data_IF_771075780824
#
_entry.id   IF_771075780824
#
_cell.length_a   1.000
_cell.length_b   1.000
_cell.length_c   1.000
_cell.angle_alpha   90.00
_cell.angle_beta   90.00
_cell.angle_gamma   90.00
#
_symmetry.space_group_name_H-M   'P 1'
#
loop_
_entity.id
_entity.type
_entity.pdbx_description
1 polymer ?
#
# COMPACT_ATOMS: atom_id res chain seq x y z
N UNK A 1 18.30 26.70 37.59
CA UNK A 1 16.99 25.57 37.01
C UNK A 1 16.32 25.92 36.05
N UNK A 2 15.96 27.59 35.78
CA UNK A 2 15.13 27.47 34.87
C UNK A 2 15.94 26.97 33.37
N UNK A 3 17.09 26.98 33.09
CA UNK A 3 17.63 26.72 31.50
C UNK A 3 17.02 25.20 31.50
N UNK A 4 17.70 23.92 32.32
CA UNK A 4 16.71 22.63 32.19
C UNK A 4 15.28 22.54 31.85
N UNK A 5 14.77 23.02 32.67
CA UNK A 5 13.00 22.96 32.36
C UNK A 5 13.01 23.32 30.55
N UNK A 6 13.72 24.73 30.02
CA UNK A 6 12.76 24.65 28.86
C UNK A 6 13.50 23.46 27.62
N UNK A 7 15.05 22.86 28.52
CA UNK A 7 15.27 21.99 27.38
C UNK A 7 14.62 20.95 27.74
N UNK A 8 14.05 20.06 28.50
CA UNK A 8 12.90 18.92 28.40
C UNK A 8 11.56 19.53 27.97
N UNK A 9 11.57 20.49 28.00
CA UNK A 9 9.80 21.26 27.70
C UNK A 9 10.21 21.04 25.78
N UNK A 10 11.71 21.45 25.18
CA UNK A 10 11.55 21.06 24.07
C UNK A 10 11.59 19.58 23.31
N UNK A 11 12.88 19.29 24.15
CA UNK A 11 12.23 17.43 23.64
C UNK A 11 10.97 16.81 23.98
N UNK A 12 10.37 17.15 24.75
CA UNK A 12 9.01 16.41 24.89
C UNK A 12 8.27 16.85 23.93
N UNK A 13 8.09 18.13 23.38
CA UNK A 13 7.05 18.56 22.17
C UNK A 13 7.82 17.68 20.97
N UNK A 14 8.67 17.80 20.68
CA UNK A 14 9.06 17.05 19.61
C UNK A 14 8.87 15.59 19.06
N UNK A 15 8.61 15.03 20.39
CA UNK A 15 8.34 13.46 20.45
C UNK A 15 6.44 13.43 20.20
N UNK A 16 6.08 14.51 20.30
CA UNK A 16 4.75 14.13 19.69
C UNK A 16 3.87 15.01 18.59
N UNK A 17 4.68 15.01 17.54
CA UNK A 17 4.40 15.16 16.16
C UNK A 17 4.16 13.48 15.79
N UNK A 18 2.65 13.84 14.99
CA UNK A 18 2.13 12.00 14.58
C UNK A 18 3.00 12.34 12.95
N UNK A 19 3.86 11.21 12.94
CA UNK A 19 4.65 11.05 11.30
C UNK A 19 3.21 10.13 10.88
N UNK A 20 2.33 11.34 10.44
CA UNK A 20 1.42 10.93 9.33
C UNK A 20 2.07 11.12 8.00
N UNK A 21 3.22 9.88 8.04
CA UNK A 21 3.08 9.84 6.72
C UNK A 21 2.20 9.58 5.36
N UNK A 22 2.06 10.44 4.57
CA UNK A 22 0.91 10.38 3.25
C UNK A 22 1.52 9.68 2.67
N UNK A 23 0.93 7.96 3.44
CA UNK A 23 1.04 6.86 2.59
C UNK A 23 0.13 7.26 0.65
N UNK A 24 0.97 6.79 -0.09
CA UNK A 24 0.75 7.21 -1.60
C UNK A 24 -1.00 7.10 -1.61
N UNK A 25 -1.51 7.66 -1.66
CA UNK A 25 -2.93 7.67 -1.66
C UNK A 25 -3.22 7.95 -3.68
N UNK A 26 -3.51 6.76 -4.50
CA UNK A 26 -4.11 7.23 -5.35
C UNK A 26 -5.87 8.09 -5.90
N UNK A 27 -5.60 8.69 -5.45
CA UNK A 27 -7.05 9.63 -5.03
C UNK A 27 -7.33 10.05 -6.87
N UNK A 28 -6.41 10.77 -7.63
CA UNK A 28 -6.77 10.98 -8.73
C UNK A 28 -5.63 10.10 -9.80
N UNK A 29 -6.33 9.30 -10.91
CA UNK A 29 -5.35 8.96 -11.84
C UNK A 29 -4.87 9.68 -12.91
N UNK A 30 -3.32 9.79 -12.90
CA UNK A 30 -2.94 11.04 -14.17
C UNK A 30 -1.82 9.32 -15.45
N UNK A 31 -2.26 8.15 -15.14
CA UNK A 31 -1.67 7.42 -16.01
C UNK A 31 -2.47 7.37 -17.16
N UNK A 32 -1.82 7.66 -18.30
CA UNK A 32 -2.17 7.24 -19.78
C UNK A 32 -2.29 5.54 -20.00
N UNK A 33 -2.03 4.54 -19.30
CA UNK A 33 -2.23 3.64 -19.48
C UNK A 33 -3.36 2.61 -19.49
N UNK A 34 -3.87 2.22 -20.16
CA UNK A 34 -5.96 2.36 -20.42
C UNK A 34 -5.23 0.79 -19.47
N UNK A 35 -4.56 -0.07 -19.28
CA UNK A 35 -4.85 -1.35 -18.53
C UNK A 35 -4.52 -0.32 -16.76
N UNK A 36 -4.20 0.34 -16.58
CA UNK A 36 -3.86 0.82 -15.42
C UNK A 36 -5.00 1.76 -14.61
N UNK A 37 -5.83 2.56 -16.25
CA UNK A 37 -6.74 3.18 -15.74
C UNK A 37 -8.19 1.95 -15.20
N UNK A 38 -8.30 0.96 -16.16
CA UNK A 38 -8.82 0.26 -15.89
C UNK A 38 -9.23 -0.61 -14.75
N UNK A 39 -7.95 -0.92 -13.92
CA UNK A 39 -7.43 -1.33 -12.75
C UNK A 39 -7.50 -0.82 -11.85
N UNK A 40 -7.25 0.89 -11.90
CA UNK A 40 -8.11 1.63 -10.47
C UNK A 40 -9.48 1.55 -10.91
N UNK A 41 -10.58 1.76 -11.90
CA UNK A 41 -11.77 1.60 -11.89
C UNK A 41 -12.20 0.43 -10.96
N UNK A 42 -11.35 -0.55 -11.32
CA UNK A 42 -11.99 -2.01 -11.12
C UNK A 42 -11.89 -2.06 -8.99
N UNK A 43 -11.09 -1.32 -9.01
CA UNK A 43 -10.64 -1.53 -7.61
C UNK A 43 -11.23 -0.48 -6.80
N UNK A 44 -12.18 0.41 -7.57
CA UNK A 44 -12.82 1.65 -6.90
C UNK A 44 -12.27 2.59 -5.80
N UNK A 45 -10.41 3.12 -5.82
CA UNK A 45 -9.91 3.34 -5.02
C UNK A 45 -9.50 2.98 -3.66
N UNK A 46 -9.89 1.48 -3.62
CA UNK A 46 -8.84 0.55 -3.10
C UNK A 46 -7.54 1.01 -3.10
N UNK A 47 -6.61 1.36 -1.75
CA UNK A 47 -5.33 1.56 -1.74
C UNK A 47 -4.95 0.72 -2.62
N UNK A 48 -3.14 1.00 -2.86
CA UNK A 48 -2.54 0.18 -3.70
C UNK A 48 -1.76 -0.40 -2.74
N UNK A 49 -1.88 -0.41 -1.42
CA UNK A 49 -0.94 -1.31 -0.72
C UNK A 49 -2.50 -1.69 0.76
N UNK A 50 -3.78 -2.22 0.21
CA UNK A 50 -4.56 -2.73 1.08
C UNK A 50 -4.28 -4.47 0.56
N UNK A 51 -3.83 -5.05 0.01
CA UNK A 51 -3.75 -6.35 -0.36
C UNK A 51 -2.21 -6.60 0.13
N UNK A 52 -1.16 -5.61 0.12
CA UNK A 52 0.81 -6.11 -0.27
C UNK A 52 1.16 -4.25 0.27
N UNK A 53 2.22 -4.63 1.38
CA UNK A 53 3.17 -3.13 1.29
C UNK A 53 4.07 -3.44 0.65
N UNK A 54 5.07 -1.84 0.82
CA UNK A 54 6.11 -2.02 0.06
C UNK A 54 7.15 -2.66 0.65
N UNK A 55 7.92 -3.50 -0.29
CA UNK A 55 8.64 -4.43 0.92
C UNK A 55 8.20 -5.81 0.86
N UNK A 56 6.82 -6.21 0.75
CA UNK A 56 6.50 -7.41 1.15
C UNK A 56 6.59 -8.05 -0.79
N UNK A 57 7.63 -9.41 -0.81
CA UNK A 57 8.21 -9.47 -1.71
C UNK A 57 7.18 -10.99 -2.29
N UNK A 58 6.23 -10.01 -2.45
CA UNK A 58 5.10 -11.02 -3.05
C UNK A 58 4.99 -11.29 -4.90
N UNK A 59 6.11 -10.72 -5.24
CA UNK A 59 6.74 -11.11 -6.27
C UNK A 59 8.12 -11.45 -6.41
N UNK A 60 8.01 -12.45 -5.45
CA UNK A 60 9.69 -13.00 -5.24
C UNK A 60 10.35 -13.36 -6.13
N UNK A 61 11.33 -13.23 -6.17
CA UNK A 61 12.37 -13.32 -7.68
C UNK A 61 11.96 -14.78 -8.47
N UNK A 62 11.59 -15.83 -7.60
CA UNK A 62 11.40 -17.48 -7.62
C UNK A 62 9.91 -17.56 -8.18
N UNK A 63 9.12 -16.45 -7.74
CA UNK A 63 7.63 -16.29 -8.07
C UNK A 63 7.23 -16.81 -9.79
N UNK A 64 6.65 -17.46 -10.60
CA UNK A 64 6.09 -17.55 -11.31
C UNK A 64 5.43 -16.10 -11.96
N UNK A 65 6.26 -15.11 -13.10
CA UNK A 65 5.09 -14.53 -13.24
C UNK A 65 4.03 -14.17 -14.20
N UNK A 66 3.98 -15.28 -14.99
CA UNK A 66 3.29 -15.63 -16.46
C UNK A 66 1.96 -15.66 -16.02
N UNK A 67 1.45 -15.70 -16.93
CA UNK A 67 -0.10 -15.17 -17.48
C UNK A 67 -1.34 -16.03 -16.39
N UNK A 68 -1.00 -17.42 -16.67
CA UNK A 68 -1.63 -18.62 -16.28
C UNK A 68 -1.17 -18.83 -14.47
N UNK A 69 0.18 -18.51 -13.98
CA UNK A 69 0.61 -18.58 -12.64
C UNK A 69 -0.35 -17.30 -12.25
N UNK A 70 -0.12 -15.93 -12.40
CA UNK A 70 -0.96 -14.80 -11.95
C UNK A 70 -2.69 -15.16 -12.06
N UNK A 71 -3.42 -15.75 -13.06
CA UNK A 71 -4.43 -16.46 -13.12
C UNK A 71 -5.41 -17.20 -12.31
N UNK A 72 -3.88 -18.28 -11.91
CA UNK A 72 -4.33 -19.41 -11.17
C UNK A 72 -4.14 -18.74 -9.26
N UNK A 73 -3.25 -17.79 -9.29
CA UNK A 73 -2.95 -16.95 -8.10
C UNK A 73 -4.65 -16.38 -7.09
N UNK A 74 -4.98 -15.75 -8.71
CA UNK A 74 -6.49 -14.90 -8.62
C UNK A 74 -7.43 -15.59 -7.47
N UNK A 75 -7.73 -17.09 -8.23
CA UNK A 75 -8.63 -17.24 -7.40
C UNK A 75 -8.20 -18.28 -6.27
N UNK A 76 -6.77 -18.31 -5.79
CA UNK A 76 -5.88 -19.57 -4.83
C UNK A 76 -5.88 -19.02 -4.13
N UNK A 77 -5.31 -17.87 -3.75
CA UNK A 77 -4.46 -16.60 -2.50
C UNK A 77 -5.69 -15.80 -1.81
N UNK A 78 -5.71 -16.15 -0.38
CA UNK A 78 -6.44 -15.45 0.29
C UNK A 78 -7.15 -13.55 0.26
N UNK A 79 -5.93 -12.99 -0.53
CA UNK A 79 -5.55 -11.89 -0.33
C UNK A 79 -6.30 -11.07 -1.91
N UNK A 80 -6.50 -12.28 -3.06
CA UNK A 80 -7.19 -12.08 -3.92
C UNK A 80 -8.44 -12.53 -3.84
N UNK A 81 -8.83 -13.39 -3.10
CA UNK A 81 -10.12 -13.96 -2.81
C UNK A 81 -11.44 -12.92 -2.62
N UNK A 82 -11.39 -11.66 -1.96
CA UNK A 82 -12.36 -10.62 -1.27
C UNK A 82 -12.59 -10.19 -3.41
N UNK A 83 -11.87 -10.07 -4.04
CA UNK A 83 -12.34 -9.17 -5.32
C UNK A 83 -12.05 -10.15 -6.45
N UNK A 84 -11.78 -11.74 -6.46
CA UNK A 84 -11.82 -12.45 -7.64
C UNK A 84 -12.56 -13.83 -6.57
N UNK A 85 -13.30 -14.09 -6.19
CA UNK A 85 -14.10 -14.77 -5.44
C UNK A 85 -14.44 -16.16 -6.43
N UNK A 86 -13.75 -17.50 -6.46
CA UNK A 86 -14.04 -18.42 -6.96
C UNK A 86 -14.80 -18.63 -8.12
N UNK A 87 -14.68 -18.85 -8.77
CA UNK A 87 -15.17 -18.15 -10.60
C UNK A 87 -17.17 -18.40 -10.52
#
# INVERSE_FOLDING_TARGET
MRKQAVSIAVILGALALPLRAAAFECKVCHSKNPGMVAMHKALQGRNCFDCHRVGEKLMGKSAPKGRDSLLKRRVTEAECLPCHKSP
#
